data_IF_059224401309
#
_entry.id   IF_059224401309
#
_cell.length_a   1.000
_cell.length_b   1.000
_cell.length_c   1.000
_cell.angle_alpha   90.00
_cell.angle_beta   90.00
_cell.angle_gamma   90.00
#
_symmetry.space_group_name_H-M   'P 1'
#
loop_
_entity.id
_entity.type
_entity.pdbx_description
1 polymer ?
#
# COMPACT_ATOMS: atom_id res chain seq x y z
N UNK A 1 17.67 2.99 8.28
CA UNK A 1 16.85 1.75 7.88
C UNK A 1 15.82 1.41 8.70
N UNK A 2 15.68 1.62 10.20
CA UNK A 2 14.41 1.46 10.99
C UNK A 2 13.29 2.72 10.56
N UNK A 3 13.54 3.77 10.29
CA UNK A 3 12.30 5.07 9.91
C UNK A 3 12.27 4.71 8.61
N UNK A 4 12.77 4.04 7.89
CA UNK A 4 12.33 4.36 6.43
C UNK A 4 11.18 3.34 5.97
N UNK A 5 11.18 2.11 7.03
CA UNK A 5 10.42 1.19 6.57
C UNK A 5 9.07 1.56 7.61
N UNK A 6 9.18 2.01 8.88
CA UNK A 6 7.94 3.33 9.40
C UNK A 6 7.23 4.46 8.24
N UNK A 7 7.83 4.66 6.86
CA UNK A 7 7.54 5.74 6.30
C UNK A 7 6.48 4.90 4.82
N UNK A 8 7.27 3.66 4.70
CA UNK A 8 6.69 2.98 3.85
C UNK A 8 5.40 2.78 4.30
N UNK A 9 5.65 1.88 5.44
CA UNK A 9 3.96 1.73 6.15
C UNK A 9 2.84 2.50 6.04
N UNK A 10 3.31 3.71 6.37
CA UNK A 10 2.38 4.82 6.85
C UNK A 10 2.03 5.94 5.47
N UNK A 11 2.67 5.69 4.54
CA UNK A 11 2.48 6.12 3.17
C UNK A 11 0.93 5.52 2.64
N UNK A 12 1.59 3.75 2.66
CA UNK A 12 0.62 3.00 2.10
C UNK A 12 -1.21 2.80 2.85
N UNK A 13 -0.48 3.05 3.76
CA UNK A 13 -1.99 3.28 5.12
C UNK A 13 -2.55 4.38 4.67
N UNK A 14 -2.30 5.99 4.49
CA UNK A 14 -2.80 7.02 3.88
C UNK A 14 -3.30 6.60 2.54
N UNK A 15 -3.03 5.74 1.66
CA UNK A 15 -3.63 5.47 0.24
C UNK A 15 -4.98 4.67 0.80
N UNK A 16 -4.68 3.60 1.56
CA UNK A 16 -6.07 3.06 1.85
C UNK A 16 -7.44 4.32 2.99
N UNK A 17 -6.95 5.05 3.46
CA UNK A 17 -7.79 5.92 4.36
C UNK A 17 -7.91 7.00 2.93
N UNK A 18 -7.41 7.10 2.11
CA UNK A 18 -8.02 7.64 0.74
C UNK A 18 -9.02 7.17 -0.34
N UNK A 19 -9.00 5.94 -0.04
CA UNK A 19 -9.61 5.02 -0.94
C UNK A 19 -11.51 4.73 -0.14
N UNK A 20 -10.81 4.53 1.44
CA UNK A 20 -12.43 4.54 2.24
C UNK A 20 -13.00 5.65 1.71
N UNK A 21 -12.06 6.86 2.06
CA UNK A 21 -13.28 8.10 1.96
C UNK A 21 -13.76 8.28 0.81
N UNK A 22 -13.06 7.93 -0.30
CA UNK A 22 -13.23 7.78 -2.01
C UNK A 22 -14.81 6.45 -2.02
N UNK A 23 -14.72 5.90 -1.70
CA UNK A 23 -15.94 4.81 -1.62
C UNK A 23 -16.73 4.91 -0.89
N UNK A 24 -16.63 5.95 0.36
CA UNK A 24 -17.84 6.61 1.06
C UNK A 24 -18.62 7.65 1.13
N UNK A 25 -17.93 8.77 -0.14
CA UNK A 25 -18.40 9.93 -0.27
C UNK A 25 -18.32 10.03 -1.73
N UNK A 26 -17.72 9.19 -2.35
CA UNK A 26 -17.68 9.36 -3.84
C UNK A 26 -18.99 8.80 -4.77
N UNK A 27 -19.38 9.05 -6.09
CA UNK A 27 -20.43 8.64 -6.98
C UNK A 27 -20.36 7.11 -7.34
N UNK A 28 -21.02 6.72 -7.88
CA UNK A 28 -20.76 4.96 -7.71
C UNK A 28 -19.83 4.67 -9.15
N UNK A 29 -19.43 5.59 -9.88
CA UNK A 29 -18.14 5.31 -10.85
C UNK A 29 -16.58 5.06 -9.80
N UNK A 30 -16.88 6.52 -8.79
CA UNK A 30 -15.43 6.51 -7.83
C UNK A 30 -15.65 5.46 -7.00
N UNK A 31 -16.82 4.69 -6.90
CA UNK A 31 -16.26 3.61 -5.50
C UNK A 31 -15.59 2.73 -6.42
N UNK A 32 -16.36 2.22 -7.81
CA UNK A 32 -15.58 0.87 -8.52
C UNK A 32 -13.83 1.38 -8.86
N UNK A 33 -13.53 2.78 -8.81
CA UNK A 33 -12.23 3.18 -8.50
C UNK A 33 -11.18 2.60 -7.20
N UNK A 34 -12.44 3.05 -6.04
CA UNK A 34 -11.50 3.12 -4.67
C UNK A 34 -11.25 1.65 -4.22
N UNK A 35 -12.07 0.83 -4.94
CA UNK A 35 -12.04 -0.87 -4.78
C UNK A 35 -10.33 -1.06 -5.57
N UNK A 36 -10.43 -0.56 -6.81
CA UNK A 36 -9.19 -1.05 -7.82
C UNK A 36 -8.09 -0.75 -7.06
N UNK A 37 -8.16 0.73 -6.32
CA UNK A 37 -7.29 1.48 -5.60
C UNK A 37 -6.34 0.61 -4.34
N UNK A 38 -7.85 0.11 -3.39
CA UNK A 38 -7.23 -0.43 -2.40
C UNK A 38 -6.91 -1.67 -2.37
N UNK A 39 -7.19 -2.69 -3.66
CA UNK A 39 -6.17 -3.59 -3.77
C UNK A 39 -5.50 -3.23 -4.58
N UNK A 40 -4.70 -2.27 -5.38
CA UNK A 40 -3.49 -2.48 -6.01
C UNK A 40 -2.30 -1.78 -4.64
N UNK A 41 -3.34 -1.46 -3.22
CA UNK A 41 -2.24 -1.04 -2.47
C UNK A 41 -2.21 -2.19 -1.30
N UNK A 42 -3.13 -2.87 -1.49
CA UNK A 42 -2.92 -4.56 -0.92
C UNK A 42 -1.66 -5.32 -1.00
N UNK A 43 -1.56 -5.41 -3.07
CA UNK A 43 -0.45 -5.87 -3.18
C UNK A 43 0.96 -5.53 -2.98
N UNK A 44 0.96 -4.27 -3.19
CA UNK A 44 1.96 -2.99 -2.83
C UNK A 44 2.55 -3.43 -1.76
N UNK A 45 1.83 -3.55 -0.47
CA UNK A 45 2.33 -3.50 0.12
C UNK A 45 2.91 -5.32 0.90
N UNK A 46 2.11 -6.12 -0.17
CA UNK A 46 2.55 -7.44 0.05
C UNK A 46 3.92 -7.44 -0.34
N UNK A 47 3.96 -7.16 -2.01
CA UNK A 47 5.26 -6.88 -2.59
C UNK A 47 6.42 -6.21 -1.65
N UNK A 48 6.05 -5.27 -1.07
CA UNK A 48 7.06 -4.35 -0.34
C UNK A 48 7.81 -5.11 0.91
N UNK A 49 6.89 -5.84 1.46
CA UNK A 49 7.01 -6.91 2.96
C UNK A 49 8.22 -8.39 1.91
N UNK A 50 7.92 -8.31 0.66
CA UNK A 50 8.53 -9.67 0.11
C UNK A 50 9.95 -9.44 -0.60
N UNK A 51 9.89 -8.16 -0.95
CA UNK A 51 11.21 -7.68 -1.48
C UNK A 51 11.95 -6.99 -0.44
N UNK A 52 11.61 -6.45 0.61
CA UNK A 52 12.36 -6.57 1.71
C UNK A 52 13.34 -7.75 2.27
N UNK A 53 12.30 -8.59 2.24
CA UNK A 53 12.91 -9.70 2.94
C UNK A 53 13.91 -10.55 2.01
N UNK A 54 13.43 -10.44 0.43
CA UNK A 54 13.73 -11.03 -0.28
C UNK A 54 15.82 -10.25 -0.74
N UNK A 55 15.96 -8.58 -0.69
CA UNK A 55 16.90 -7.76 -0.74
C UNK A 55 17.53 -8.08 0.40
N UNK A 56 17.13 -8.20 1.50
CA UNK A 56 17.69 -8.21 2.53
C UNK A 56 18.86 -9.47 3.02
N UNK A 57 18.00 -10.49 2.32
CA UNK A 57 18.53 -11.99 1.78
C UNK A 57 19.94 -12.08 0.59
N UNK A 58 19.30 -11.01 -0.45
CA UNK A 58 20.78 -11.19 -0.96
C UNK A 58 21.75 -10.32 -0.91
N UNK A 59 21.26 -9.18 -0.10
CA UNK A 59 22.58 -8.40 0.25
C UNK A 59 23.54 -8.27 1.55
N UNK A 60 22.74 -9.87 2.28
CA UNK A 60 24.04 -9.98 3.54
C UNK A 60 24.72 -11.42 2.95
N UNK A 61 24.53 -11.58 1.50
CA UNK A 61 25.32 -12.95 0.82
C UNK A 61 26.49 -12.22 -0.31
#
# INVERSE_FOLDING_TARGET
FKRAWTSIWASNISSLITAAILYGMGIPIVRGFAVTLAIGVMVSMFTAYVVTRTILRYVIH
#
